data_IF_389237659394
#
_entry.id   IF_389237659394
#
_cell.length_a   1.000
_cell.length_b   1.000
_cell.length_c   1.000
_cell.angle_alpha   90.00
_cell.angle_beta   90.00
_cell.angle_gamma   90.00
#
_symmetry.space_group_name_H-M   'P 1'
#
loop_
_entity.id
_entity.type
_entity.pdbx_description
1 polymer ?
#
# COMPACT_ATOMS: atom_id res chain seq x y z
N UNK A 1 -7.12 22.35 -13.55
CA UNK A 1 -6.66 21.15 -14.22
C UNK A 1 -6.82 20.15 -13.29
N UNK A 2 -7.83 19.11 -13.69
CA UNK A 2 -7.54 18.44 -12.22
C UNK A 2 -6.76 16.92 -12.36
N UNK A 3 -6.01 16.97 -10.98
CA UNK A 3 -4.83 15.56 -10.94
C UNK A 3 -5.37 14.51 -10.97
N UNK A 4 -5.46 14.03 -12.20
CA UNK A 4 -5.42 12.31 -12.08
C UNK A 4 -4.53 11.72 -11.23
N UNK A 5 -4.27 11.88 -10.38
CA UNK A 5 -3.70 10.92 -9.13
C UNK A 5 -4.34 9.46 -9.12
N UNK A 6 -3.48 8.59 -8.45
CA UNK A 6 -4.22 7.51 -7.96
C UNK A 6 -5.14 7.69 -6.51
N UNK A 7 -6.40 7.09 -6.60
CA UNK A 7 -7.66 7.59 -5.60
C UNK A 7 -7.16 7.88 -4.37
N UNK A 8 -5.87 7.56 -3.41
CA UNK A 8 -5.28 7.96 -2.25
C UNK A 8 -3.83 7.41 -2.15
N UNK A 9 -2.74 8.72 -1.47
CA UNK A 9 -1.95 8.95 -1.65
C UNK A 9 -1.55 8.93 0.64
N UNK A 10 -0.94 8.07 0.85
CA UNK A 10 -1.08 7.57 2.34
C UNK A 10 0.44 8.94 2.32
N UNK A 11 0.73 10.12 2.41
CA UNK A 11 1.89 10.77 2.10
C UNK A 11 2.67 11.21 3.12
N UNK A 12 3.51 10.31 3.67
CA UNK A 12 4.77 11.33 4.75
C UNK A 12 5.68 12.30 4.06
N UNK A 13 5.28 13.78 4.10
CA UNK A 13 5.56 15.09 3.42
C UNK A 13 7.04 14.96 2.36
N UNK A 14 6.92 15.44 1.19
CA UNK A 14 8.12 15.13 0.23
C UNK A 14 9.15 16.11 0.77
N UNK A 15 9.39 17.17 1.84
CA UNK A 15 10.22 18.03 1.88
C UNK A 15 11.52 17.68 2.47
N UNK A 16 11.01 17.18 3.68
CA UNK A 16 11.81 16.61 4.81
C UNK A 16 12.21 15.39 4.16
N UNK A 17 11.93 14.38 3.78
CA UNK A 17 12.31 12.91 2.88
C UNK A 17 13.60 13.62 1.96
N UNK A 18 13.39 14.72 1.26
CA UNK A 18 13.96 14.91 0.15
C UNK A 18 15.27 15.28 0.48
N UNK A 19 15.48 16.17 1.72
CA UNK A 19 16.01 16.62 2.84
C UNK A 19 17.31 15.75 3.13
N UNK A 20 16.76 14.51 3.23
CA UNK A 20 17.21 13.67 4.17
C UNK A 20 17.89 12.29 3.43
N UNK A 21 17.14 12.46 2.43
CA UNK A 21 17.80 11.88 1.06
C UNK A 21 18.91 12.42 0.13
N UNK A 22 19.17 13.64 0.20
CA UNK A 22 20.06 14.96 0.04
C UNK A 22 21.23 14.60 0.90
N UNK A 23 20.82 14.69 2.55
CA UNK A 23 22.24 14.21 3.41
C UNK A 23 22.62 13.04 2.85
N UNK A 24 21.86 12.00 3.05
CA UNK A 24 22.22 10.49 3.03
C UNK A 24 23.35 10.62 1.73
N UNK A 25 23.07 11.09 0.61
CA UNK A 25 24.04 10.74 -0.78
C UNK A 25 25.01 11.72 -0.85
N UNK A 26 24.93 12.91 0.62
CA UNK A 26 26.99 13.44 0.61
C UNK A 26 27.42 11.91 1.41
N UNK A 27 27.02 11.33 1.93
CA UNK A 27 27.55 9.98 2.58
C UNK A 27 28.59 9.46 1.45
N UNK A 28 29.90 8.77 2.05
CA UNK A 28 30.96 7.81 1.50
C UNK A 28 30.03 6.40 0.74
N UNK A 29 28.45 5.81 1.84
CA UNK A 29 28.16 4.89 1.97
C UNK A 29 26.51 5.09 1.69
N UNK A 30 26.09 6.25 1.05
CA UNK A 30 24.86 6.82 0.65
C UNK A 30 23.82 6.22 -0.20
N UNK A 31 24.30 5.12 -0.56
CA UNK A 31 23.79 4.03 -1.36
C UNK A 31 23.65 3.20 -0.74
N UNK A 32 24.37 2.86 0.55
CA UNK A 32 23.61 1.67 1.67
C UNK A 32 22.33 1.94 2.54
N UNK A 33 22.70 3.33 2.83
CA UNK A 33 22.06 4.07 3.66
C UNK A 33 20.66 4.44 3.11
N UNK A 34 20.77 4.79 1.67
CA UNK A 34 19.06 4.96 0.90
C UNK A 34 18.51 3.30 1.01
N UNK A 35 19.03 2.34 0.74
CA UNK A 35 18.30 0.84 0.85
C UNK A 35 17.81 0.93 2.44
N UNK A 36 18.89 0.90 3.50
CA UNK A 36 18.48 1.20 4.94
C UNK A 36 17.32 1.72 4.98
N UNK A 37 16.93 3.20 4.84
CA UNK A 37 15.98 4.01 4.65
C UNK A 37 14.55 3.50 4.04
N UNK A 38 15.06 3.09 3.00
CA UNK A 38 13.64 2.47 2.22
C UNK A 38 13.11 0.69 2.60
N UNK A 39 13.87 0.26 3.56
CA UNK A 39 13.79 -1.16 4.07
C UNK A 39 13.08 -0.59 5.20
N UNK A 40 13.51 0.64 6.33
CA UNK A 40 12.86 1.07 7.25
C UNK A 40 11.79 1.52 7.40
N UNK A 41 11.36 2.08 5.93
CA UNK A 41 9.93 2.68 5.89
C UNK A 41 9.17 1.44 5.47
N UNK A 42 9.57 1.01 4.94
CA UNK A 42 8.62 -0.84 4.53
C UNK A 42 8.24 -1.27 5.65
N UNK A 43 9.22 -1.73 6.29
CA UNK A 43 9.01 -2.16 7.95
C UNK A 43 8.00 -1.49 8.93
N UNK A 44 7.95 0.03 8.78
CA UNK A 44 7.36 0.63 9.55
C UNK A 44 5.73 0.20 8.85
N UNK A 45 5.30 0.33 7.85
CA UNK A 45 3.89 -0.21 7.19
C UNK A 45 3.87 -1.58 6.77
N UNK A 46 4.73 -2.48 7.26
CA UNK A 46 4.00 -3.37 7.42
C UNK A 46 2.52 -4.33 7.90
N UNK A 47 2.50 -3.33 8.90
CA UNK A 47 1.55 -3.83 10.04
C UNK A 47 -0.07 -3.13 9.65
N UNK A 48 0.18 -1.76 8.61
CA UNK A 48 -0.64 -1.34 7.71
C UNK A 48 -1.14 -2.78 6.60
N UNK A 49 0.12 -2.95 5.66
CA UNK A 49 -0.45 -3.59 4.72
C UNK A 49 -0.70 -5.31 5.33
N UNK A 50 -0.66 -5.59 6.23
CA UNK A 50 -1.28 -6.83 7.43
C UNK A 50 -2.42 -6.53 7.56
N UNK A 51 -3.24 -5.46 8.09
CA UNK A 51 -4.29 -5.30 8.14
C UNK A 51 -5.24 -4.53 6.82
N UNK A 52 -4.77 -4.35 5.85
CA UNK A 52 -5.76 -4.22 4.70
C UNK A 52 -5.68 -6.08 4.18
N UNK A 53 -4.78 -6.97 4.37
CA UNK A 53 -4.72 -7.89 4.04
C UNK A 53 -5.21 -8.85 4.87
N UNK A 54 -5.86 -8.95 6.14
CA UNK A 54 -7.14 -9.46 7.10
C UNK A 54 -7.94 -8.52 6.95
N UNK A 55 -8.19 -7.42 6.33
CA UNK A 55 -9.67 -6.77 6.23
C UNK A 55 -10.42 -7.32 4.67
N UNK A 56 -9.48 -7.47 3.45
CA UNK A 56 -9.99 -8.32 2.57
C UNK A 56 -10.32 -9.62 2.24
N UNK A 57 -9.37 -10.30 3.88
CA UNK A 57 -9.62 -11.44 3.60
C UNK A 57 -10.54 -11.80 4.46
N UNK A 58 -11.76 -11.13 5.29
CA UNK A 58 -12.75 -10.76 6.25
C UNK A 58 -13.73 -10.41 5.33
N UNK A 59 -13.79 -10.55 3.89
CA UNK A 59 -14.95 -10.30 3.04
C UNK A 59 -15.81 -11.26 2.81
N UNK A 60 -17.52 -11.06 3.18
CA UNK A 60 -18.04 -12.73 2.86
C UNK A 60 -17.82 -12.76 1.50
N UNK A 61 -18.14 -14.29 1.23
CA UNK A 61 -18.09 -15.04 0.21
C UNK A 61 -19.16 -15.98 0.19
N UNK A 62 -19.80 -15.28 -0.81
CA UNK A 62 -21.55 -16.22 -1.29
C UNK A 62 -21.13 -16.54 -2.63
N UNK A 63 -20.17 -17.94 -2.16
CA UNK A 63 -19.81 -18.96 -3.21
C UNK A 63 -19.56 -20.23 -2.31
N UNK A 64 -19.41 -21.53 -3.16
CA UNK A 64 -18.51 -22.85 -3.09
C UNK A 64 -17.51 -22.66 -2.76
N UNK A 65 -16.83 -23.30 -1.90
CA UNK A 65 -15.80 -23.09 -1.05
C UNK A 65 -14.17 -23.76 -1.63
N UNK A 66 -14.58 -23.93 -3.38
CA UNK A 66 -13.42 -25.19 -3.44
C UNK A 66 -13.08 -24.87 -4.44
N UNK A 67 -11.89 -24.98 -4.47
CA UNK A 67 -10.64 -24.96 -5.95
C UNK A 67 -9.78 -23.94 -6.68
N UNK A 68 -10.27 -22.93 -6.62
CA UNK A 68 -9.18 -21.83 -6.48
C UNK A 68 -8.34 -20.92 -5.94
N UNK A 69 -7.32 -20.09 -5.92
CA UNK A 69 -7.07 -19.08 -5.38
C UNK A 69 -8.07 -17.38 -5.63
N UNK A 70 -8.71 -17.81 -4.43
CA UNK A 70 -9.69 -16.91 -3.99
C UNK A 70 -9.49 -15.82 -4.11
N UNK A 71 -10.39 -14.93 -5.00
CA UNK A 71 -10.61 -13.71 -5.28
C UNK A 71 -9.96 -12.59 -4.20
N UNK A 72 -10.16 -12.73 -2.72
CA UNK A 72 -9.55 -12.51 -1.59
C UNK A 72 -8.19 -12.84 -1.53
N UNK A 73 -7.86 -13.80 -1.39
CA UNK A 73 -6.28 -14.16 -1.30
C UNK A 73 -5.53 -13.68 -2.75
N UNK A 74 -5.76 -13.41 -4.03
CA UNK A 74 -5.21 -13.31 -4.60
C UNK A 74 -5.02 -11.52 -4.55
N UNK A 75 -5.86 -10.51 -4.48
CA UNK A 75 -5.43 -9.71 -3.68
C UNK A 75 -5.13 -9.07 -2.60
N UNK A 76 -5.04 -10.34 -1.90
CA UNK A 76 -4.30 -9.89 -0.79
C UNK A 76 -2.48 -10.17 -0.97
N UNK A 77 -2.22 -11.07 -1.89
CA UNK A 77 -0.92 -11.42 -2.47
C UNK A 77 -0.43 -9.82 -3.09
N UNK A 78 -0.96 -9.20 -3.28
CA UNK A 78 -0.75 -7.90 -4.10
C UNK A 78 -0.43 -6.81 -3.30
N UNK A 79 -1.34 -6.90 -2.09
CA UNK A 79 -1.28 -5.50 -0.74
C UNK A 79 0.47 -5.41 -0.98
N UNK A 80 0.69 -4.34 -0.59
CA UNK A 80 1.92 -4.10 -0.16
C UNK A 80 2.54 -2.80 0.07
N UNK A 81 3.28 -2.31 1.24
CA UNK A 81 4.33 -1.01 0.88
C UNK A 81 4.87 -0.96 -0.29
N UNK A 82 4.88 0.40 -0.60
CA UNK A 82 5.81 0.93 -1.83
C UNK A 82 6.13 2.34 -1.33
N UNK A 83 7.61 2.41 -1.40
CA UNK A 83 8.23 3.38 -0.60
C UNK A 83 9.19 4.07 -2.14
N UNK A 84 9.33 5.74 -2.35
CA UNK A 84 9.97 6.37 -3.35
C UNK A 84 10.69 7.45 -2.59
N UNK A 85 12.60 7.64 -2.70
CA UNK A 85 12.98 8.22 -2.13
C UNK A 85 13.42 9.12 -3.32
N UNK A 86 12.49 9.85 -4.33
CA UNK A 86 12.98 10.42 -4.90
C UNK A 86 11.94 10.06 -6.90
N UNK A 87 12.08 11.53 -7.28
CA UNK A 87 11.03 11.13 -8.86
C UNK A 87 9.94 12.04 -8.80
N UNK A 88 9.30 12.11 -9.70
CA UNK A 88 7.98 12.65 -9.55
C UNK A 88 6.99 13.42 -8.27
N UNK A 89 7.43 12.05 -7.23
CA UNK A 89 7.02 12.02 -6.01
C UNK A 89 8.21 11.14 -5.10
N UNK A 90 8.16 11.80 -3.97
CA UNK A 90 8.85 10.96 -2.82
C UNK A 90 7.99 10.52 -1.50
N UNK A 91 7.85 9.64 -0.90
CA UNK A 91 7.00 9.36 0.58
C UNK A 91 6.96 7.49 0.52
N UNK A 92 6.06 7.02 1.30
CA UNK A 92 5.73 5.58 1.69
C UNK A 92 4.44 5.55 1.50
N UNK A 93 3.46 4.44 0.79
CA UNK A 93 2.27 4.37 0.98
C UNK A 93 1.99 2.87 0.89
N UNK A 94 1.18 2.58 1.14
CA UNK A 94 0.31 0.96 1.13
C UNK A 94 -0.28 0.92 -0.26
N UNK A 95 -0.15 0.14 -0.89
CA UNK A 95 -1.43 0.33 -2.14
C UNK A 95 -1.33 -1.44 -2.38
N UNK A 96 -3.02 -1.48 -2.97
CA UNK A 96 -3.62 -2.93 -3.26
C UNK A 96 -2.80 -2.77 -5.23
N UNK A 97 -1.87 -3.62 -5.74
CA UNK A 97 -1.54 -3.55 -6.98
C UNK A 97 -2.26 -4.52 -7.77
N UNK A 98 -2.74 -4.10 -9.31
CA UNK A 98 -3.78 -4.82 -9.92
C UNK A 98 -3.13 -6.63 -10.25
N UNK A 99 -4.14 -7.55 -10.12
CA UNK A 99 -4.12 -8.75 -10.05
C UNK A 99 -4.27 -9.27 -11.80
N UNK A 100 -3.29 -8.92 -12.41
CA UNK A 100 -3.15 -9.38 -13.92
C UNK A 100 -3.12 -11.65 -13.59
N UNK A 101 -4.03 -11.96 -14.25
CA UNK A 101 -4.00 -13.37 -14.29
C UNK A 101 -5.35 -13.37 -13.28
N UNK A 102 -5.90 -13.04 -12.79
CA UNK A 102 -7.17 -13.40 -12.15
C UNK A 102 -8.43 -13.11 -12.75
N UNK A 103 -8.89 -14.60 -13.95
CA UNK A 103 -9.60 -15.03 -14.31
C UNK A 103 -10.27 -13.68 -15.35
N UNK A 104 -9.80 -12.78 -16.12
CA UNK A 104 -9.61 -11.74 -16.76
C UNK A 104 -10.23 -10.43 -15.73
N UNK A 105 -9.94 -10.38 -14.69
CA UNK A 105 -10.39 -9.47 -13.60
C UNK A 105 -9.00 -8.54 -13.08
N UNK A 106 -8.50 -7.79 -13.92
CA UNK A 106 -7.41 -7.38 -13.39
C UNK A 106 -7.06 -6.09 -12.07
N UNK A 107 -8.50 -5.48 -12.35
CA UNK A 107 -8.66 -4.43 -11.02
C UNK A 107 -9.65 -5.04 -10.54
N UNK A 108 -9.34 -6.60 -10.15
CA UNK A 108 -10.29 -6.80 -8.53
C UNK A 108 -9.87 -5.71 -7.52
N UNK A 109 -8.73 -5.46 -7.29
CA UNK A 109 -8.79 -4.50 -5.91
C UNK A 109 -9.68 -3.16 -5.59
N UNK A 110 -9.53 -2.84 -7.07
CA UNK A 110 -10.54 -1.36 -7.06
C UNK A 110 -11.87 -1.71 -7.22
N UNK A 111 -12.10 -2.77 -7.98
CA UNK A 111 -13.58 -2.89 -8.09
C UNK A 111 -14.47 -3.74 -6.83
N UNK A 112 -13.45 -4.28 -5.94
CA UNK A 112 -13.71 -4.80 -4.69
C UNK A 112 -13.79 -3.84 -3.86
N UNK A 113 -13.14 -2.78 -3.66
CA UNK A 113 -13.33 -1.35 -2.99
C UNK A 113 -14.67 -0.55 -3.31
N UNK A 114 -15.27 -0.14 -4.26
CA UNK A 114 -15.80 0.23 -5.02
C UNK A 114 -17.52 0.40 -3.49
N UNK A 115 -17.33 2.19 -3.43
CA UNK A 115 -18.71 1.98 -2.31
C UNK A 115 -20.02 1.66 -3.18
N UNK A 116 -19.91 2.41 -4.38
CA UNK A 116 -21.08 1.98 -5.40
C UNK A 116 -20.61 1.54 -6.30
N UNK A 117 -22.28 0.60 -7.34
CA UNK A 117 -22.20 -0.42 -8.38
C UNK A 117 -21.52 -1.36 -8.51
N UNK A 118 -21.00 -1.89 -7.85
CA UNK A 118 -20.69 -3.40 -7.57
C UNK A 118 -19.51 -4.15 -8.93
N UNK A 119 -19.56 -5.15 -9.55
CA UNK A 119 -19.20 -5.70 -9.93
C UNK A 119 -20.24 -7.02 -11.13
N UNK A 120 -20.21 -6.97 -12.36
CA UNK A 120 -21.44 -8.22 -13.07
C UNK A 120 -20.19 -9.41 -13.29
N UNK A 121 -20.90 -10.92 -12.78
CA UNK A 121 -19.92 -11.87 -12.48
C UNK A 121 -21.27 -13.04 -13.10
N UNK A 122 -20.76 -13.35 -14.28
CA UNK A 122 -21.64 -14.72 -14.38
C UNK A 122 -22.11 -15.74 -13.82
N UNK A 123 -23.07 -16.46 -13.40
CA UNK A 123 -23.46 -17.67 -12.02
C UNK A 123 -23.36 -18.56 -13.36
N UNK A 124 -21.91 -19.20 -12.75
CA UNK A 124 -21.19 -21.07 -13.23
C UNK A 124 -21.29 -20.65 -15.28
N UNK A 125 -21.30 -20.19 -15.93
CA UNK A 125 -21.21 -20.65 -17.15
C UNK A 125 -22.34 -19.86 -17.86
N UNK A 126 -23.52 -19.76 -17.13
CA UNK A 126 -24.95 -18.85 -17.74
C UNK A 126 -25.38 -18.06 -17.35
N UNK A 127 -26.13 -17.70 -17.91
CA UNK A 127 -27.28 -16.49 -17.27
C UNK A 127 -27.83 -17.09 -16.25
N UNK A 128 -28.42 -15.86 -15.01
CA UNK A 128 -28.08 -14.61 -15.50
C UNK A 128 -27.19 -14.09 -15.11
N UNK A 129 -26.12 -12.90 -15.48
CA UNK A 129 -25.49 -12.43 -14.92
C UNK A 129 -26.18 -11.34 -13.21
N UNK A 130 -25.22 -11.78 -12.40
CA UNK A 130 -25.42 -11.49 -10.78
C UNK A 130 -24.56 -10.43 -10.66
N UNK A 131 -24.59 -9.00 -10.29
CA UNK A 131 -23.83 -7.66 -9.47
C UNK A 131 -23.22 -8.83 -8.19
N UNK A 132 -22.14 -8.58 -8.13
CA UNK A 132 -21.90 -8.94 -6.60
C UNK A 132 -21.24 -7.32 -6.23
N UNK A 133 -21.50 -7.09 -4.52
CA UNK A 133 -20.41 -6.06 -4.29
C UNK A 133 -19.28 -6.08 -3.77
N UNK A 134 -18.78 -5.63 -3.37
CA UNK A 134 -17.22 -5.43 -2.39
C UNK A 134 -17.95 -5.48 -0.76
N UNK A 135 -16.87 -6.00 -0.09
CA UNK A 135 -17.06 -5.33 0.96
C UNK A 135 -16.66 -3.65 1.31
N UNK A 136 -17.61 -2.66 1.25
CA UNK A 136 -17.05 -1.77 1.65
C UNK A 136 -16.16 -1.52 3.17
N UNK A 137 -15.22 -0.69 2.90
CA UNK A 137 -14.38 -0.73 4.02
C UNK A 137 -13.11 -1.54 4.16
N UNK A 138 -12.70 -2.09 3.00
CA UNK A 138 -12.16 -3.49 3.28
C UNK A 138 -10.14 -2.25 3.02
N UNK A 139 -10.31 -1.40 2.30
CA UNK A 139 -8.93 -0.80 2.10
C UNK A 139 -9.43 0.74 2.73
N UNK A 140 -9.98 1.21 2.57
CA UNK A 140 -10.02 2.60 2.19
C UNK A 140 -10.63 3.26 3.63
N UNK A 141 -11.40 2.78 3.98
CA UNK A 141 -12.27 3.63 4.91
C UNK A 141 -11.53 2.71 6.56
N UNK A 142 -10.72 1.24 5.99
CA UNK A 142 -10.34 0.19 7.37
C UNK A 142 -9.01 1.71 7.88
N UNK A 143 -8.21 2.81 7.16
CA UNK A 143 -7.42 3.57 7.66
C UNK A 143 -7.74 4.67 8.45
N UNK A 144 -9.26 4.98 8.32
CA UNK A 144 -10.01 5.88 8.85
C UNK A 144 -9.51 5.80 10.48
N UNK A 145 -9.03 6.86 11.37
CA UNK A 145 -8.45 6.91 12.53
C UNK A 145 -7.67 6.14 12.86
N UNK A 146 -6.80 5.42 11.99
CA UNK A 146 -5.86 4.50 12.09
C UNK A 146 -4.33 5.65 11.29
N UNK A 147 -4.59 6.61 10.63
CA UNK A 147 -3.43 6.82 9.54
C UNK A 147 -2.68 7.44 10.27
N UNK A 148 -2.73 8.30 11.14
CA UNK A 148 -1.92 8.90 11.76
C UNK A 148 -0.53 8.04 12.72
N UNK A 149 -1.26 7.01 12.90
CA UNK A 149 -0.16 6.00 13.78
C UNK A 149 0.70 5.63 12.74
N UNK A 150 0.28 5.46 11.93
CA UNK A 150 1.21 4.66 10.44
C UNK A 150 2.13 6.02 9.99
N UNK A 151 1.30 7.19 9.92
CA UNK A 151 2.43 8.37 9.87
C UNK A 151 3.52 8.50 10.29
N UNK A 152 3.03 8.63 11.57
CA UNK A 152 4.10 8.55 12.82
C UNK A 152 4.98 7.24 13.04
N UNK A 153 4.49 6.17 12.31
CA UNK A 153 5.74 5.10 12.25
C UNK A 153 6.67 5.45 11.41
N UNK A 154 6.29 6.11 10.20
CA UNK A 154 7.38 6.73 9.08
C UNK A 154 7.89 7.56 9.50
N UNK A 155 8.19 8.48 9.99
CA UNK A 155 8.21 9.73 10.47
C UNK A 155 9.44 9.32 11.59
N UNK A 156 9.01 8.24 12.62
CA UNK A 156 9.85 7.40 13.31
C UNK A 156 11.13 6.93 12.61
N UNK A 157 10.95 6.55 11.44
CA UNK A 157 11.95 5.99 10.77
C UNK A 157 12.48 6.43 10.07
N UNK A 158 12.51 7.79 9.56
CA UNK A 158 13.11 8.79 9.11
C UNK A 158 14.02 9.35 10.18
N UNK A 159 13.48 9.58 11.22
CA UNK A 159 14.17 10.56 12.57
C UNK A 159 14.98 10.09 12.96
N UNK A 160 15.01 8.37 13.24
CA UNK A 160 15.85 7.36 13.36
C UNK A 160 17.42 7.02 12.12
N UNK A 161 16.89 7.18 11.35
CA UNK A 161 17.89 7.30 10.03
C UNK A 161 18.69 9.03 10.34
N UNK A 162 18.38 10.02 10.91
CA UNK A 162 18.53 11.54 10.50
C UNK A 162 19.56 11.44 11.83
N UNK A 163 19.02 10.78 12.99
CA UNK A 163 19.86 10.76 14.11
C UNK A 163 21.39 9.83 13.83
N UNK A 164 21.01 9.01 13.30
CA UNK A 164 22.23 7.79 12.85
C UNK A 164 23.21 8.81 11.73
N UNK A 165 22.93 9.50 11.32
CA UNK A 165 23.67 10.34 10.40
C UNK A 165 23.72 11.60 11.27
N UNK A 166 23.65 11.99 11.98
CA UNK A 166 24.39 13.09 13.28
C UNK A 166 24.97 12.28 14.10
N UNK A 167 24.82 11.41 14.29
CA UNK A 167 25.77 10.68 15.38
C UNK A 167 27.20 10.26 14.63
N UNK A 168 27.06 9.70 13.58
CA UNK A 168 28.33 10.14 12.64
C UNK A 168 29.01 10.90 11.92
N UNK A 169 28.34 12.04 12.22
CA UNK A 169 29.03 13.43 11.92
C UNK A 169 29.55 14.33 13.21
N UNK A 170 29.58 13.75 14.32
CA UNK A 170 30.09 13.88 15.24
C UNK A 170 31.33 12.73 15.89
N UNK A 171 31.02 12.21 15.32
CA UNK A 171 32.07 10.76 15.58
C UNK A 171 32.89 10.89 14.60
N UNK A 172 33.28 11.63 13.22
CA UNK A 172 34.54 11.54 12.47
C UNK A 172 34.79 13.29 12.13
#
# INVERSE_FOLDING_TARGET
MPSSGPPFELECTHEGLDALVRAIRAQADGKQLRKDLAKNMREALKPAAALAKSNIMAMSSAGLSTSTPGLRSAIAKKIRPEVKLGGRWSGARVKAFKTPGLRGFPNAPKRTNRRDGGWRTLTYGHEPWRTQYGKRHWFDESFEGQDARFKQAVLDAMNDMAQRLADRAQSG
#
